data_IF_370145376230
#
_entry.id   IF_370145376230
#
_cell.length_a   1.000
_cell.length_b   1.000
_cell.length_c   1.000
_cell.angle_alpha   90.00
_cell.angle_beta   90.00
_cell.angle_gamma   90.00
#
_symmetry.space_group_name_H-M   'P 1'
#
loop_
_entity.id
_entity.type
_entity.pdbx_description
1 polymer ?
#
# COMPACT_ATOMS: atom_id res chain seq x y z
N UNK A 1 18.71 0.27 8.58
CA UNK A 1 17.87 0.29 8.89
C UNK A 1 16.76 0.56 8.09
N UNK A 2 15.59 0.12 7.73
CA UNK A 2 14.15 0.67 6.83
C UNK A 2 13.34 1.47 7.77
N UNK A 3 12.99 2.56 7.20
CA UNK A 3 12.04 3.57 7.52
C UNK A 3 10.79 3.33 7.12
N UNK A 4 9.41 2.56 7.66
CA UNK A 4 8.44 2.28 7.01
C UNK A 4 7.64 3.76 6.87
N UNK A 5 6.89 3.89 5.77
CA UNK A 5 6.01 5.01 5.54
C UNK A 5 4.82 5.10 6.30
N UNK A 6 4.52 3.47 6.81
CA UNK A 6 3.40 3.96 7.03
C UNK A 6 3.26 3.03 8.41
N UNK A 7 2.82 1.79 9.39
CA UNK A 7 3.12 1.29 10.13
C UNK A 7 1.52 0.17 10.39
N UNK A 8 2.00 -0.98 10.98
CA UNK A 8 0.76 -1.89 11.55
C UNK A 8 -0.28 -1.44 12.53
N UNK A 9 -1.76 -1.05 12.08
CA UNK A 9 -2.66 -0.41 12.81
C UNK A 9 -2.79 0.87 12.48
N UNK A 10 -1.99 1.29 11.26
CA UNK A 10 -2.59 2.69 10.94
C UNK A 10 -3.30 2.37 9.79
N UNK A 11 -4.66 3.62 9.67
CA UNK A 11 -5.64 3.51 9.16
C UNK A 11 -4.81 4.36 8.02
N UNK A 12 -5.41 3.81 6.76
CA UNK A 12 -4.70 4.62 5.52
C UNK A 12 -6.11 4.84 4.18
N UNK A 13 -6.03 5.53 3.46
CA UNK A 13 -6.77 5.63 1.96
C UNK A 13 -6.11 5.35 1.16
N UNK A 14 -6.06 4.30 0.33
CA UNK A 14 -5.75 4.14 -1.15
C UNK A 14 -6.10 4.92 -2.37
N UNK A 15 -4.90 5.61 -2.69
CA UNK A 15 -4.92 6.99 -3.80
C UNK A 15 -4.26 5.77 -4.99
N UNK A 16 -4.60 6.16 -5.85
CA UNK A 16 -3.81 5.30 -7.36
C UNK A 16 -4.18 6.51 -7.98
N UNK A 17 -2.89 6.99 -8.26
CA UNK A 17 -2.80 8.18 -9.66
C UNK A 17 -3.75 8.22 -10.48
N UNK A 18 -3.01 6.70 -10.98
CA UNK A 18 -3.27 6.51 -12.73
C UNK A 18 -4.60 5.65 -12.97
N UNK A 19 -5.29 6.22 -13.64
CA UNK A 19 -7.07 6.12 -13.78
C UNK A 19 -6.62 4.63 -14.49
N UNK A 20 -5.72 4.42 -15.05
CA UNK A 20 -6.08 3.10 -16.43
C UNK A 20 -5.30 2.53 -15.82
N UNK A 21 -4.53 2.05 -14.11
CA UNK A 21 -4.64 1.12 -13.50
C UNK A 21 -5.94 0.07 -13.33
N UNK A 22 -5.43 -0.92 -13.46
CA UNK A 22 -6.64 -1.90 -13.44
C UNK A 22 -6.95 -1.93 -12.02
N UNK A 23 -6.50 -2.00 -10.76
CA UNK A 23 -7.17 -1.98 -9.96
C UNK A 23 -7.99 -0.58 -9.36
N UNK A 24 -8.06 0.57 -10.06
CA UNK A 24 -8.12 1.98 -9.85
C UNK A 24 -9.58 1.83 -9.40
N UNK A 25 -10.64 1.27 -10.59
CA UNK A 25 -11.93 1.25 -10.02
C UNK A 25 -12.51 0.58 -8.71
N UNK A 26 -11.41 -0.05 -8.43
CA UNK A 26 -11.64 -1.66 -7.32
C UNK A 26 -11.24 -0.60 -5.80
N UNK A 27 -9.73 -0.22 -5.79
CA UNK A 27 -9.03 0.54 -4.97
C UNK A 27 -9.25 1.51 -4.49
N UNK A 28 -9.17 2.60 -5.78
CA UNK A 28 -9.16 3.68 -5.46
C UNK A 28 -9.98 4.35 -4.60
N UNK A 29 -9.16 5.37 -3.47
CA UNK A 29 -10.22 6.47 -2.45
C UNK A 29 -10.94 5.39 -1.28
N UNK A 30 -10.76 3.72 -1.14
CA UNK A 30 -10.75 3.11 -0.22
C UNK A 30 -10.04 3.66 0.88
N UNK A 31 -10.65 3.18 1.85
CA UNK A 31 -9.97 3.07 3.31
C UNK A 31 -10.10 1.84 3.68
N UNK A 32 -8.94 1.95 4.74
CA UNK A 32 -8.47 0.38 5.39
C UNK A 32 -7.58 0.60 6.41
N UNK A 33 -7.17 -0.65 7.22
CA UNK A 33 -6.19 -0.43 8.23
C UNK A 33 -5.05 -1.54 7.70
N UNK A 34 -3.72 -1.61 8.30
CA UNK A 34 -2.49 -2.02 7.69
C UNK A 34 -2.08 -2.92 8.67
N UNK A 35 -2.55 -4.22 8.46
CA UNK A 35 -2.78 -5.59 9.20
C UNK A 35 -1.34 -6.32 8.78
N UNK A 36 -0.71 -5.62 8.04
CA UNK A 36 0.92 -6.76 8.15
C UNK A 36 1.67 -5.25 7.00
N UNK A 37 3.00 -5.94 7.22
CA UNK A 37 4.05 -5.62 6.01
C UNK A 37 4.76 -6.18 6.00
N UNK A 38 5.21 -6.07 4.49
CA UNK A 38 5.82 -7.40 4.07
C UNK A 38 7.07 -6.84 3.57
N UNK A 39 8.15 -7.40 2.69
CA UNK A 39 8.81 -7.14 2.20
C UNK A 39 9.65 -7.93 0.78
N UNK A 40 10.05 -7.88 -0.55
CA UNK A 40 10.27 -8.38 -1.91
C UNK A 40 10.88 -7.66 -2.11
N UNK A 41 11.75 -8.31 -3.39
CA UNK A 41 12.93 -7.62 -4.26
C UNK A 41 12.37 -6.61 -5.01
N UNK A 42 11.67 -5.93 -5.41
CA UNK A 42 11.13 -4.81 -5.84
C UNK A 42 12.25 -3.61 -5.92
N UNK A 43 12.59 -3.32 -4.81
CA UNK A 43 13.27 -2.50 -3.96
C UNK A 43 15.26 -2.32 -4.55
N UNK A 44 15.34 -3.71 -5.11
CA UNK A 44 16.96 -4.16 -5.62
C UNK A 44 16.35 -3.94 -7.22
N UNK A 45 15.31 -3.68 -8.31
CA UNK A 45 15.30 -3.53 -9.41
C UNK A 45 15.30 -1.79 -9.36
N UNK A 46 14.41 -1.37 -8.46
CA UNK A 46 14.42 0.29 -8.66
C UNK A 46 14.79 0.97 -8.32
N UNK A 47 15.94 -0.01 -7.14
CA UNK A 47 16.69 0.92 -6.43
C UNK A 47 16.29 2.06 -5.73
N UNK A 48 14.82 1.74 -5.09
CA UNK A 48 14.58 2.69 -4.03
C UNK A 48 14.01 1.67 -3.10
N UNK A 49 14.29 1.50 -1.63
CA UNK A 49 14.31 0.53 -0.94
C UNK A 49 12.58 0.46 -0.27
N UNK A 50 12.31 1.56 -0.47
CA UNK A 50 10.60 1.48 0.06
C UNK A 50 9.89 0.91 -1.19
N UNK A 51 10.00 0.54 -2.43
CA UNK A 51 9.49 -0.35 -3.39
C UNK A 51 9.75 -1.55 -2.68
N UNK A 52 10.56 -2.40 -1.77
CA UNK A 52 10.91 -3.53 -1.75
C UNK A 52 9.83 -3.77 -0.19
N UNK A 53 8.76 -2.78 0.00
CA UNK A 53 7.66 -3.06 1.28
C UNK A 53 6.59 -2.76 0.57
N UNK A 54 5.40 -3.77 0.87
CA UNK A 54 4.18 -4.07 0.21
C UNK A 54 3.76 -4.28 1.90
N UNK A 55 2.50 -3.12 1.59
CA UNK A 55 1.65 -3.04 2.92
C UNK A 55 0.09 -3.75 2.97
N UNK A 56 0.24 -5.23 3.40
CA UNK A 56 -1.46 -5.58 3.47
C UNK A 56 -2.14 -4.64 4.35
N UNK A 57 -3.59 -4.16 3.74
CA UNK A 57 -4.59 -3.33 3.83
C UNK A 57 -5.61 -4.05 3.83
N UNK A 58 -6.14 -4.52 5.50
CA UNK A 58 -7.99 -4.96 5.06
C UNK A 58 -8.71 -3.69 4.97
N UNK A 59 -9.70 -3.97 4.24
CA UNK A 59 -10.42 -2.56 3.85
C UNK A 59 -11.56 -2.78 4.32
N UNK A 60 -12.19 -2.02 4.55
CA UNK A 60 -13.40 -1.43 5.25
C UNK A 60 -14.92 -2.84 5.10
N UNK A 61 -14.16 -3.08 3.71
CA UNK A 61 -15.93 -4.11 3.47
C UNK A 61 -15.42 -5.34 4.07
N UNK A 62 -13.99 -5.67 4.34
CA UNK A 62 -12.94 -6.84 5.07
C UNK A 62 -12.31 -7.53 4.20
N UNK A 63 -11.96 -7.07 3.05
CA UNK A 63 -11.50 -7.56 2.16
C UNK A 63 -10.20 -7.04 2.24
N UNK A 64 -8.90 -8.17 1.85
CA UNK A 64 -7.26 -7.98 1.83
C UNK A 64 -7.04 -7.45 0.68
N UNK A 65 -6.06 -6.49 0.26
CA UNK A 65 -5.02 -6.37 -0.74
C UNK A 65 -3.69 -5.76 -0.01
N UNK A 66 -2.98 -6.25 -1.39
CA UNK A 66 -1.29 -5.32 -0.88
C UNK A 66 -1.00 -4.32 -1.61
N UNK A 67 -0.40 -3.01 -1.30
CA UNK A 67 -0.46 -2.05 -2.02
C UNK A 67 1.24 -1.63 -1.66
N UNK A 68 1.87 -0.42 -2.38
CA UNK A 68 3.11 -0.43 -2.36
C UNK A 68 2.64 1.41 -1.53
N UNK A 69 3.50 2.03 -1.04
CA UNK A 69 3.85 3.01 -0.10
C UNK A 69 3.30 3.73 -1.11
N UNK A 70 3.49 3.99 -2.41
CA UNK A 70 3.01 5.86 -3.30
C UNK A 70 1.56 5.12 -3.73
N UNK A 71 0.83 4.44 -3.34
CA UNK A 71 -0.91 4.16 -3.28
C UNK A 71 -1.24 4.48 -2.13
N UNK A 72 -0.45 4.83 -0.83
CA UNK A 72 -1.60 4.81 0.04
C UNK A 72 -0.98 6.23 0.87
N UNK A 73 -2.14 6.77 1.33
CA UNK A 73 -1.96 8.09 1.70
C UNK A 73 -2.10 8.13 3.20
N UNK A 74 -3.06 9.04 3.79
CA UNK A 74 -2.71 9.34 4.93
C UNK A 74 -4.46 9.01 5.04
N UNK A 75 -5.34 8.48 6.26
CA UNK A 75 -6.72 9.14 5.73
C UNK A 75 -7.29 10.06 5.42
#
# INVERSE_FOLDING_TARGET
MTDYQFEKGDRVRIDIPNEIDPDYSRLHGRYGEIVAILEDDAGAVTGDDRDAVLYRVRLDDGTNTDVRWRDLRPP
#
